data_IF_059894147437
#
_entry.id   IF_059894147437
#
_cell.length_a   1.000
_cell.length_b   1.000
_cell.length_c   1.000
_cell.angle_alpha   90.00
_cell.angle_beta   90.00
_cell.angle_gamma   90.00
#
_symmetry.space_group_name_H-M   'P 1'
#
loop_
_entity.id
_entity.type
_entity.pdbx_description
1 polymer ?
#
# COMPACT_ATOMS: atom_id res chain seq x y z
N UNK A 1 -17.35 33.64 21.21
CA UNK A 1 -16.92 34.71 20.32
C UNK A 1 -16.74 33.56 19.16
N UNK A 2 -18.03 33.86 17.63
CA UNK A 2 -17.81 33.40 16.84
C UNK A 2 -17.80 31.68 16.27
N UNK A 3 -19.11 31.10 16.11
CA UNK A 3 -19.97 30.74 15.38
C UNK A 3 -19.65 31.21 14.10
N UNK A 4 -19.39 29.79 12.77
CA UNK A 4 -20.61 30.08 11.68
C UNK A 4 -20.06 28.75 11.25
N UNK A 5 -21.06 28.31 11.43
CA UNK A 5 -21.86 27.12 9.93
C UNK A 5 -23.02 27.85 9.21
N UNK A 6 -22.95 27.37 7.38
CA UNK A 6 -23.77 27.87 6.88
C UNK A 6 -22.81 28.56 5.33
N UNK A 7 -22.95 27.62 3.77
CA UNK A 7 -24.09 27.22 3.23
C UNK A 7 -24.01 27.68 1.75
N UNK A 8 -24.18 27.32 0.65
CA UNK A 8 -24.22 28.32 -0.24
C UNK A 8 -24.15 27.41 -1.40
N UNK A 9 -25.38 26.41 -2.27
CA UNK A 9 -25.46 25.97 -3.79
C UNK A 9 -25.47 27.76 -4.76
N UNK A 10 -25.24 27.02 -6.09
CA UNK A 10 -26.06 27.70 -6.86
C UNK A 10 -25.36 27.07 -8.44
N UNK A 11 -26.28 26.52 -9.04
CA UNK A 11 -26.45 26.26 -10.58
C UNK A 11 -26.39 27.27 -11.33
N UNK A 12 -26.55 27.22 -12.95
CA UNK A 12 -26.77 27.48 -14.13
C UNK A 12 -25.16 28.39 -14.25
N UNK A 13 -25.10 28.51 -15.72
CA UNK A 13 -26.03 27.93 -16.91
C UNK A 13 -25.51 28.56 -18.06
N UNK A 14 -24.99 28.12 -19.02
CA UNK A 14 -25.22 27.77 -20.56
C UNK A 14 -24.52 28.97 -21.54
N UNK A 15 -24.36 28.56 -22.96
CA UNK A 15 -23.70 29.71 -23.39
C UNK A 15 -23.25 29.09 -25.32
N UNK A 16 -24.30 28.19 -25.43
CA UNK A 16 -24.18 27.68 -27.20
C UNK A 16 -24.18 28.76 -28.28
N UNK A 17 -22.81 28.73 -29.07
CA UNK A 17 -23.15 29.31 -30.42
C UNK A 17 -22.77 28.63 -31.34
N UNK A 18 -23.31 28.41 -32.22
CA UNK A 18 -23.46 28.06 -33.85
C UNK A 18 -23.24 28.42 -35.13
N UNK A 19 -22.26 27.87 -35.94
CA UNK A 19 -22.82 28.43 -36.86
C UNK A 19 -22.57 29.63 -37.69
N UNK A 20 -21.83 29.56 -39.10
CA UNK A 20 -22.14 29.82 -39.97
C UNK A 20 -21.03 29.78 -41.33
N UNK A 21 -20.35 28.97 -41.98
CA UNK A 21 -20.34 29.27 -43.46
C UNK A 21 -19.21 30.66 -43.93
N UNK A 22 -18.32 31.04 -45.06
CA UNK A 22 -18.03 29.89 -46.26
C UNK A 22 -16.66 30.15 -47.08
N UNK A 23 -17.17 29.45 -47.93
CA UNK A 23 -16.17 29.30 -49.44
C UNK A 23 -14.87 29.79 -49.82
N UNK A 24 -14.35 28.64 -50.58
CA UNK A 24 -13.86 29.59 -51.68
C UNK A 24 -12.02 28.78 -51.82
N UNK A 25 -11.53 28.30 -52.92
CA UNK A 25 -10.47 27.47 -53.44
C UNK A 25 -9.38 28.48 -53.77
N UNK A 26 -8.07 28.06 -53.99
CA UNK A 26 -7.07 28.91 -54.76
C UNK A 26 -5.86 27.99 -54.09
N UNK A 27 -4.95 27.25 -55.16
CA UNK A 27 -3.66 26.58 -54.72
C UNK A 27 -3.33 27.72 -55.20
N UNK A 28 -1.59 27.58 -54.60
CA UNK A 28 -0.71 28.06 -55.02
C UNK A 28 0.55 27.50 -54.05
N UNK A 29 1.21 26.71 -54.25
CA UNK A 29 2.91 26.62 -54.17
C UNK A 29 3.70 27.96 -53.91
N UNK A 30 4.51 27.95 -52.80
CA UNK A 30 5.87 27.82 -53.19
C UNK A 30 6.87 27.42 -51.68
N UNK A 31 7.94 26.85 -51.80
CA UNK A 31 9.23 26.48 -51.44
C UNK A 31 9.25 26.81 -49.54
N UNK A 32 9.52 25.58 -49.14
CA UNK A 32 10.94 25.10 -48.29
C UNK A 32 11.19 24.44 -49.00
N UNK A 33 12.43 24.92 -49.25
CA UNK A 33 14.41 24.54 -49.49
C UNK A 33 13.99 22.66 -49.42
N UNK A 34 14.49 22.34 -50.55
CA UNK A 34 14.59 21.07 -50.66
C UNK A 34 16.66 20.90 -50.73
N UNK A 35 17.14 21.32 -49.15
CA UNK A 35 18.62 20.39 -49.68
C UNK A 35 18.33 19.09 -49.31
N UNK A 36 17.49 18.42 -50.61
CA UNK A 36 18.23 16.82 -50.91
C UNK A 36 19.34 16.92 -51.54
N UNK A 37 20.32 16.41 -50.67
CA UNK A 37 21.63 15.97 -51.65
C UNK A 37 21.17 14.25 -51.54
N UNK A 38 20.40 14.38 -52.78
CA UNK A 38 20.48 13.43 -53.58
C UNK A 38 22.02 11.92 -53.68
N UNK A 39 22.31 11.18 -52.33
CA UNK A 39 23.44 10.66 -52.79
C UNK A 39 22.31 9.18 -52.99
N UNK A 40 21.86 9.03 -54.28
CA UNK A 40 21.28 8.30 -54.81
C UNK A 40 21.59 8.36 -56.58
N UNK A 41 22.93 8.52 -57.04
CA UNK A 41 22.87 7.85 -58.58
C UNK A 41 24.36 7.22 -58.40
N UNK A 42 24.68 6.12 -59.15
CA UNK A 42 25.69 5.16 -59.75
C UNK A 42 26.94 5.06 -58.51
N UNK A 43 26.55 3.64 -57.96
CA UNK A 43 27.35 2.49 -57.74
C UNK A 43 26.56 1.32 -57.42
N UNK A 44 25.84 0.56 -57.90
CA UNK A 44 25.28 -0.81 -57.38
C UNK A 44 26.37 -1.80 -57.85
N UNK A 45 27.32 -1.34 -56.51
CA UNK A 45 27.80 -2.18 -56.48
C UNK A 45 26.95 -2.85 -54.90
N UNK A 46 26.56 -3.45 -54.91
CA UNK A 46 25.63 -4.48 -53.56
C UNK A 46 26.30 -4.26 -52.14
N UNK A 47 25.58 -3.47 -51.71
CA UNK A 47 26.57 -3.18 -50.25
C UNK A 47 26.82 -4.33 -49.29
N UNK A 48 27.85 -4.54 -49.42
CA UNK A 48 28.03 -5.97 -48.79
C UNK A 48 27.17 -5.99 -47.48
N UNK A 49 26.75 -7.67 -47.59
CA UNK A 49 25.30 -7.78 -46.40
C UNK A 49 25.69 -7.68 -45.07
N UNK A 50 26.73 -7.81 -44.77
CA UNK A 50 27.51 -7.43 -43.60
C UNK A 50 26.87 -5.85 -42.95
N UNK A 51 27.18 -5.02 -43.60
CA UNK A 51 26.93 -3.58 -43.61
C UNK A 51 25.59 -3.21 -43.76
N UNK A 52 24.63 -3.94 -44.14
CA UNK A 52 23.63 -3.50 -44.22
C UNK A 52 22.80 -4.49 -43.09
N UNK A 53 23.32 -5.46 -42.70
CA UNK A 53 22.77 -6.41 -41.09
C UNK A 53 23.21 -5.50 -39.99
N UNK A 54 24.41 -5.08 -40.06
CA UNK A 54 24.92 -4.38 -38.59
C UNK A 54 23.74 -2.69 -38.74
N UNK A 55 23.79 -2.00 -39.72
CA UNK A 55 22.91 -0.79 -39.94
C UNK A 55 21.98 -0.88 -38.93
N UNK A 56 21.08 -2.16 -40.30
CA UNK A 56 19.84 -2.31 -39.31
C UNK A 56 19.77 -2.48 -37.95
N UNK A 57 20.60 -3.58 -37.48
CA UNK A 57 20.72 -3.37 -35.79
C UNK A 57 20.60 -2.36 -34.94
N UNK A 58 21.77 -1.15 -35.82
CA UNK A 58 22.23 -0.08 -34.86
C UNK A 58 20.24 1.01 -35.52
N UNK A 59 19.83 1.27 -36.17
CA UNK A 59 18.75 1.91 -36.68
C UNK A 59 17.66 1.05 -35.60
N UNK A 60 17.67 -0.53 -35.56
CA UNK A 60 16.42 -0.90 -34.36
C UNK A 60 16.81 -0.41 -33.31
N UNK A 61 18.02 -0.52 -32.61
CA UNK A 61 18.49 -0.18 -31.30
C UNK A 61 18.41 1.66 -31.00
N UNK A 62 18.88 2.28 -32.16
CA UNK A 62 18.31 3.77 -31.98
C UNK A 62 17.10 4.30 -31.69
N UNK A 63 16.01 3.64 -32.56
CA UNK A 63 14.96 3.55 -32.26
C UNK A 63 14.40 3.34 -31.01
N UNK A 64 14.82 2.20 -30.30
CA UNK A 64 14.40 1.48 -28.99
C UNK A 64 14.84 2.40 -28.02
N UNK A 65 16.00 3.19 -28.50
CA UNK A 65 16.01 4.54 -27.52
C UNK A 65 15.20 5.73 -27.49
N UNK A 66 15.43 6.09 -29.01
CA UNK A 66 13.95 7.19 -29.04
C UNK A 66 13.02 6.88 -28.15
N UNK A 67 12.35 5.47 -28.43
CA UNK A 67 10.78 5.38 -27.84
C UNK A 67 11.40 5.59 -26.08
N UNK A 68 12.67 4.84 -25.84
CA UNK A 68 12.53 4.78 -24.43
C UNK A 68 13.01 6.21 -23.49
N UNK A 69 13.17 7.18 -24.79
CA UNK A 69 13.76 8.63 -24.17
C UNK A 69 12.04 9.45 -23.89
N UNK A 70 11.38 9.11 -24.90
CA UNK A 70 10.04 10.02 -25.23
C UNK A 70 8.92 9.48 -24.45
N UNK A 71 8.32 8.20 -23.53
CA UNK A 71 7.76 7.81 -23.24
C UNK A 71 7.73 8.28 -22.18
N UNK A 72 7.77 9.37 -21.34
CA UNK A 72 7.12 9.88 -20.20
C UNK A 72 5.99 10.18 -20.23
N UNK A 73 5.31 8.97 -19.89
CA UNK A 73 3.61 9.13 -20.09
C UNK A 73 3.29 9.15 -17.91
N UNK A 74 3.00 10.17 -17.80
CA UNK A 74 2.41 10.83 -16.43
C UNK A 74 2.60 10.18 -15.25
N UNK A 75 3.61 10.19 -15.01
CA UNK A 75 3.56 9.65 -13.28
C UNK A 75 3.21 11.12 -12.23
N UNK A 76 2.13 10.75 -11.43
CA UNK A 76 1.92 12.24 -10.64
C UNK A 76 2.62 12.38 -9.51
N UNK A 77 3.38 11.91 -9.09
CA UNK A 77 4.00 12.06 -7.68
C UNK A 77 5.52 11.89 -8.12
N UNK A 78 6.40 13.37 -7.84
CA UNK A 78 8.41 13.20 -7.34
C UNK A 78 8.65 11.82 -7.02
N UNK A 79 8.40 10.96 -6.06
CA UNK A 79 8.71 9.68 -5.85
C UNK A 79 8.60 8.80 -6.73
N UNK A 80 7.47 8.70 -7.20
CA UNK A 80 7.14 7.60 -8.78
C UNK A 80 8.20 8.06 -9.42
N UNK A 81 8.59 9.03 -9.98
CA UNK A 81 9.15 9.73 -11.29
C UNK A 81 10.74 9.26 -10.71
N UNK A 82 11.07 9.59 -9.64
CA UNK A 82 12.82 9.33 -9.13
C UNK A 82 13.10 7.54 -9.02
N UNK A 83 11.96 6.95 -8.74
CA UNK A 83 11.82 5.24 -8.48
C UNK A 83 12.19 4.66 -10.30
N UNK A 84 11.13 5.30 -10.75
CA UNK A 84 11.34 4.81 -12.35
C UNK A 84 12.33 5.19 -13.10
N UNK A 85 12.86 6.97 -12.60
CA UNK A 85 14.14 7.24 -13.67
C UNK A 85 15.26 5.72 -12.99
N UNK A 86 15.58 5.86 -11.56
CA UNK A 86 16.38 5.00 -11.21
C UNK A 86 16.33 3.62 -11.44
N UNK A 87 15.06 3.20 -12.00
CA UNK A 87 14.82 1.49 -12.29
C UNK A 87 14.91 1.61 -14.09
N UNK A 88 15.05 2.68 -14.45
CA UNK A 88 15.03 2.57 -16.28
C UNK A 88 16.33 2.62 -16.72
N UNK A 89 17.63 3.76 -15.77
CA UNK A 89 18.59 3.88 -16.10
C UNK A 89 19.56 3.02 -16.31
N UNK A 90 19.43 1.70 -15.55
CA UNK A 90 19.98 0.16 -16.10
C UNK A 90 20.16 -0.07 -17.46
N UNK A 91 18.89 -0.11 -17.94
CA UNK A 91 18.27 -0.74 -19.30
C UNK A 91 19.09 0.68 -20.12
N UNK A 92 19.10 1.96 -20.13
CA UNK A 92 19.68 2.55 -21.17
C UNK A 92 21.08 2.74 -21.03
N UNK A 93 21.90 2.68 -20.40
CA UNK A 93 22.74 2.46 -19.69
C UNK A 93 23.57 1.36 -20.81
N UNK A 94 22.89 0.10 -20.74
CA UNK A 94 23.37 -1.18 -21.40
C UNK A 94 22.67 -0.84 -22.95
N UNK A 95 21.98 0.20 -23.55
CA UNK A 95 21.31 0.45 -24.32
C UNK A 95 22.52 1.43 -25.53
N UNK A 96 22.80 2.25 -24.85
CA UNK A 96 23.80 3.34 -25.03
C UNK A 96 25.31 2.69 -25.38
N UNK A 97 25.66 1.46 -24.53
CA UNK A 97 27.13 0.91 -24.67
C UNK A 97 26.44 -0.10 -25.42
N UNK A 98 26.11 -0.80 -25.96
CA UNK A 98 25.12 -1.52 -27.38
C UNK A 98 25.42 -0.90 -28.78
N UNK A 99 25.04 0.05 -28.78
CA UNK A 99 25.19 1.36 -29.57
C UNK A 99 26.72 1.94 -30.01
N UNK A 100 27.13 2.27 -28.90
CA UNK A 100 28.52 2.33 -29.05
C UNK A 100 29.26 1.43 -29.62
N UNK A 101 29.07 0.61 -28.50
CA UNK A 101 29.99 -0.55 -29.05
C UNK A 101 30.03 -1.58 -30.63
N UNK A 102 28.62 -1.07 -30.88
CA UNK A 102 28.04 -1.80 -32.79
C UNK A 102 28.82 -0.35 -33.29
N UNK A 103 29.16 0.70 -32.99
CA UNK A 103 29.67 1.64 -33.97
C UNK A 103 31.01 1.42 -34.37
N UNK A 104 31.79 1.17 -32.90
CA UNK A 104 32.84 0.66 -33.18
C UNK A 104 33.48 -0.58 -33.89
N UNK A 105 32.60 -1.67 -33.63
CA UNK A 105 32.91 -2.82 -34.39
C UNK A 105 32.24 -2.21 -36.56
N UNK A 106 31.58 -1.00 -36.60
CA UNK A 106 31.22 -0.47 -37.96
C UNK A 106 32.66 -0.24 -38.51
N UNK A 107 32.81 0.80 -37.60
CA UNK A 107 34.02 1.38 -37.99
C UNK A 107 35.30 0.69 -38.25
N UNK A 108 35.70 0.07 -37.58
CA UNK A 108 36.85 -1.50 -37.72
C UNK A 108 36.42 -2.53 -38.61
N UNK A 109 35.25 -2.28 -38.98
CA UNK A 109 35.37 -3.32 -39.97
C UNK A 109 35.47 -2.73 -41.16
N UNK A 110 35.17 -1.36 -41.26
CA UNK A 110 35.26 -0.35 -42.49
C UNK A 110 36.30 -0.26 -42.74
N UNK A 111 37.44 -0.24 -41.99
CA UNK A 111 38.98 0.22 -41.88
C UNK A 111 39.26 -1.03 -42.45
N UNK A 112 38.85 -2.19 -41.83
CA UNK A 112 39.64 -3.53 -42.65
C UNK A 112 39.33 -3.86 -43.62
N UNK A 113 37.88 -3.20 -44.49
CA UNK A 113 37.73 -3.63 -45.66
C UNK A 113 38.34 -2.45 -46.92
N UNK A 114 38.64 -1.06 -46.20
CA UNK A 114 39.48 -0.27 -47.10
C UNK A 114 41.18 -0.57 -46.58
N UNK A 115 41.49 -1.33 -46.17
CA UNK A 115 42.66 -1.92 -46.25
C UNK A 115 43.00 -3.02 -46.84
N UNK A 116 41.90 -3.64 -46.78
CA UNK A 116 41.51 -4.91 -48.00
C UNK A 116 41.68 -4.57 -49.19
N UNK A 117 40.95 -3.49 -49.72
CA UNK A 117 40.70 -3.14 -51.13
C UNK A 117 41.64 -1.51 -51.40
N UNK A 118 42.61 -1.37 -51.61
CA UNK A 118 43.16 0.10 -51.60
C UNK A 118 42.85 0.87 -52.61
N UNK A 119 42.02 1.99 -52.43
CA UNK A 119 41.83 2.69 -53.86
C UNK A 119 43.10 2.98 -54.16
N UNK A 120 43.66 2.55 -55.58
CA UNK A 120 44.84 2.70 -56.27
C UNK A 120 44.83 4.83 -56.70
N UNK A 121 45.53 5.16 -55.84
CA UNK A 121 45.36 6.93 -56.45
C UNK A 121 45.65 7.79 -55.10
N UNK A 122 46.62 8.98 -54.83
CA UNK A 122 46.83 9.55 -54.06
C UNK A 122 46.81 9.82 -52.72
N UNK A 123 47.58 9.73 -52.01
CA UNK A 123 48.19 10.41 -51.03
C UNK A 123 46.83 11.20 -49.99
N UNK A 124 46.82 10.65 -49.06
CA UNK A 124 46.87 11.24 -47.81
C UNK A 124 46.28 10.18 -46.42
N UNK A 125 47.35 9.59 -45.40
CA UNK A 125 46.05 9.04 -44.66
C UNK A 125 45.61 9.92 -43.32
N UNK A 126 44.65 10.17 -42.81
CA UNK A 126 44.47 10.62 -41.53
C UNK A 126 44.81 10.05 -40.54
N UNK A 127 46.18 10.13 -39.73
CA UNK A 127 45.67 9.76 -38.37
C UNK A 127 44.86 10.58 -37.72
N UNK A 128 43.89 9.72 -37.41
CA UNK A 128 42.82 9.54 -35.98
C UNK A 128 43.68 9.02 -34.89
N UNK A 129 44.13 10.30 -34.23
CA UNK A 129 44.65 10.08 -32.78
C UNK A 129 43.43 9.96 -31.95
N UNK A 130 42.74 8.61 -31.23
CA UNK A 130 41.58 8.72 -30.42
C UNK A 130 42.45 8.63 -28.72
N UNK A 131 42.63 9.86 -28.64
CA UNK A 131 42.72 9.71 -26.79
C UNK A 131 41.65 9.40 -26.38
N UNK A 132 41.94 8.62 -25.81
CA UNK A 132 41.29 7.32 -24.78
C UNK A 132 41.62 7.89 -23.50
N UNK A 133 40.77 8.80 -22.58
CA UNK A 133 41.31 8.86 -20.94
C UNK A 133 40.71 7.80 -20.52
N UNK A 134 41.57 7.37 -19.80
CA UNK A 134 41.05 6.07 -18.38
C UNK A 134 42.40 6.10 -17.76
N UNK A 135 42.39 6.85 -16.59
CA UNK A 135 43.14 6.68 -15.48
C UNK A 135 43.27 5.21 -14.85
N UNK A 136 44.84 4.89 -14.98
CA UNK A 136 45.23 3.82 -14.70
C UNK A 136 46.58 4.12 -14.06
N UNK A 137 47.56 3.25 -12.90
CA UNK A 137 48.54 4.09 -12.33
C UNK A 137 49.53 3.64 -13.15
N UNK A 138 50.97 4.68 -13.39
CA UNK A 138 52.18 4.50 -12.86
C UNK A 138 52.80 3.17 -13.80
N UNK A 139 53.75 3.43 -15.03
CA UNK A 139 54.91 3.19 -15.17
C UNK A 139 55.82 4.40 -15.96
N UNK A 140 56.80 4.98 -15.42
CA UNK A 140 58.07 6.11 -16.40
C UNK A 140 58.51 4.91 -17.36
N UNK A 141 57.66 4.93 -18.51
CA UNK A 141 58.78 4.22 -19.78
C UNK A 141 58.71 5.69 -20.92
N UNK A 142 60.08 6.76 -20.38
CA UNK A 142 60.27 7.30 -21.38
C UNK A 142 60.96 6.72 -22.62
N UNK A 143 60.06 6.78 -23.62
CA UNK A 143 60.28 5.88 -25.31
C UNK A 143 61.22 6.88 -25.72
N UNK A 144 62.09 7.60 -25.90
CA UNK A 144 62.98 8.46 -26.77
C UNK A 144 63.28 7.15 -28.47
N UNK A 145 62.50 8.55 -29.08
CA UNK A 145 62.47 7.49 -30.31
C UNK A 145 63.52 8.73 -31.23
N UNK A 146 65.02 8.58 -30.86
CA UNK A 146 65.76 9.29 -31.74
C UNK A 146 66.28 8.12 -33.29
N UNK A 147 65.27 8.72 -34.34
CA UNK A 147 65.32 8.30 -35.95
C UNK A 147 66.48 8.61 -35.88
N UNK A 148 67.83 8.17 -36.09
CA UNK A 148 68.91 8.28 -36.70
C UNK A 148 68.87 7.86 -38.01
N UNK A 149 68.72 8.82 -38.95
CA UNK A 149 69.28 8.84 -40.26
C UNK A 149 70.84 8.92 -40.21
N UNK A 150 71.18 7.60 -40.48
CA UNK A 150 72.38 7.46 -41.29
C UNK A 150 72.72 8.06 -42.86
N UNK A 151 73.03 9.00 -42.93
CA UNK A 151 74.19 9.07 -44.23
C UNK A 151 75.37 8.96 -44.50
N UNK A 152 75.32 7.91 -45.12
CA UNK A 152 76.63 7.58 -45.66
C UNK A 152 77.49 8.72 -46.94
N UNK A 153 78.29 9.01 -46.10
CA UNK A 153 79.54 9.79 -47.52
C UNK A 153 79.84 8.95 -48.07
N UNK A 154 79.73 9.10 -49.44
CA UNK A 154 80.57 8.60 -49.93
C UNK A 154 82.41 9.78 -50.63
N UNK A 155 82.93 9.07 -50.86
CA UNK A 155 84.47 9.57 -50.65
C UNK A 155 84.94 9.79 -52.76
N UNK A 156 85.31 10.80 -52.48
CA UNK A 156 85.55 11.88 -53.89
C UNK A 156 87.76 11.64 -53.52
N UNK A 157 87.53 11.32 -54.77
CA UNK A 157 88.98 11.44 -55.02
C UNK A 157 89.49 12.66 -55.89
N UNK A 158 91.12 12.73 -55.71
CA UNK A 158 91.63 13.87 -56.37
C UNK A 158 91.30 15.14 -56.93
N UNK A 159 92.11 16.49 -57.05
CA UNK A 159 94.00 16.23 -57.44
C UNK A 159 93.58 17.75 -57.27
N UNK A 160 95.22 18.28 -57.00
CA UNK A 160 95.85 19.41 -56.95
C UNK A 160 95.68 20.33 -57.88
N UNK A 161 95.43 21.60 -58.30
CA UNK A 161 95.57 22.22 -59.34
C UNK A 161 94.64 23.80 -59.24
N UNK A 162 95.36 25.13 -58.91
CA UNK A 162 94.88 26.26 -59.33
C UNK A 162 94.92 27.26 -58.37
N UNK A 163 95.95 27.81 -57.86
CA UNK A 163 95.76 29.19 -56.78
C UNK A 163 95.67 30.05 -58.46
N UNK A 164 94.97 31.41 -57.55
CA UNK A 164 94.65 32.55 -58.57
C UNK A 164 93.16 32.44 -59.00
N UNK A 165 92.31 32.21 -58.27
CA UNK A 165 91.05 33.01 -57.45
C UNK A 165 90.28 33.12 -56.51
N UNK A 166 91.92 32.76 -55.18
CA UNK A 166 90.76 32.54 -53.74
C UNK A 166 90.47 33.42 -53.23
N UNK A 167 91.03 34.54 -53.04
CA UNK A 167 90.82 36.05 -52.46
C UNK A 167 89.02 36.37 -52.69
N UNK A 168 88.59 36.20 -53.47
CA UNK A 168 86.95 36.90 -53.61
C UNK A 168 86.40 35.84 -53.18
N UNK A 169 86.50 34.42 -53.47
CA UNK A 169 85.68 33.36 -52.93
C UNK A 169 86.09 32.96 -51.76
N UNK A 170 86.69 33.27 -51.25
CA UNK A 170 87.06 33.34 -49.82
C UNK A 170 86.17 34.27 -49.21
N UNK A 171 85.97 35.77 -49.45
CA UNK A 171 85.18 36.82 -49.09
C UNK A 171 83.50 36.32 -49.15
N UNK A 172 83.00 35.67 -50.37
CA UNK A 172 82.01 35.49 -50.50
C UNK A 172 81.51 34.30 -49.69
N UNK A 173 82.39 32.82 -49.49
CA UNK A 173 82.34 32.05 -48.32
C UNK A 173 81.80 32.53 -46.78
N UNK A 174 82.72 33.52 -46.72
CA UNK A 174 82.15 34.33 -45.63
C UNK A 174 81.47 34.81 -45.18
N UNK A 175 80.64 35.38 -46.10
CA UNK A 175 79.41 36.52 -46.49
C UNK A 175 78.38 35.36 -46.36
N UNK A 176 78.28 34.13 -47.34
CA UNK A 176 76.99 33.34 -47.28
C UNK A 176 77.41 32.47 -45.51
N UNK A 177 78.24 32.53 -45.06
CA UNK A 177 78.17 31.78 -43.89
C UNK A 177 77.46 32.41 -43.01
N UNK A 178 77.71 33.98 -42.78
CA UNK A 178 77.66 35.03 -42.04
C UNK A 178 75.54 35.36 -42.22
N UNK A 179 75.13 35.42 -43.94
CA UNK A 179 73.90 35.05 -44.04
C UNK A 179 72.94 33.63 -43.41
N UNK A 180 73.96 32.85 -43.35
CA UNK A 180 73.03 31.45 -42.90
C UNK A 180 73.53 31.10 -41.18
N UNK A 181 74.16 32.14 -40.98
CA UNK A 181 74.01 32.22 -39.71
C UNK A 181 73.00 33.00 -39.33
N UNK A 182 72.50 34.45 -39.71
CA UNK A 182 71.44 35.01 -39.41
C UNK A 182 70.39 34.81 -39.58
N UNK A 183 70.08 34.12 -40.97
CA UNK A 183 68.79 33.56 -40.99
C UNK A 183 68.52 32.38 -39.87
N UNK A 184 69.51 31.02 -39.86
CA UNK A 184 69.47 30.34 -38.47
C UNK A 184 69.34 31.06 -37.03
N UNK A 185 69.76 32.13 -37.03
CA UNK A 185 69.00 32.93 -35.90
C UNK A 185 67.42 33.14 -35.82
N UNK A 186 67.16 33.90 -36.90
CA UNK A 186 66.02 34.62 -37.30
C UNK A 186 64.96 33.23 -36.97
N UNK A 187 65.10 31.99 -37.45
CA UNK A 187 64.37 31.13 -37.33
C UNK A 187 63.74 30.87 -36.11
N UNK A 188 65.35 30.49 -35.14
CA UNK A 188 65.57 30.27 -33.82
C UNK A 188 64.17 31.19 -33.08
N UNK A 189 65.18 32.22 -33.37
CA UNK A 189 64.40 33.00 -32.53
C UNK A 189 62.51 33.20 -32.62
N UNK A 190 62.17 33.13 -33.28
CA UNK A 190 60.74 32.77 -33.96
C UNK A 190 60.12 31.47 -33.71
N UNK A 191 60.77 30.18 -33.67
CA UNK A 191 60.80 28.76 -33.40
C UNK A 191 60.28 28.93 -31.13
N UNK A 192 61.52 29.92 -30.82
CA UNK A 192 61.69 30.28 -29.28
C UNK A 192 60.43 30.81 -29.21
N UNK A 193 59.63 31.85 -29.88
CA UNK A 193 58.86 32.64 -29.38
C UNK A 193 57.42 31.93 -29.97
N UNK A 194 57.21 31.00 -30.01
CA UNK A 194 56.02 30.29 -30.82
C UNK A 194 56.08 28.86 -29.69
N UNK A 195 57.60 28.45 -29.26
CA UNK A 195 56.84 27.39 -27.70
C UNK A 195 56.67 28.39 -26.81
N UNK A 196 57.62 29.69 -26.64
CA UNK A 196 56.94 30.75 -25.29
C UNK A 196 55.34 30.58 -25.06
N UNK A 197 54.91 31.32 -26.37
CA UNK A 197 53.23 31.03 -26.56
C UNK A 197 52.46 29.66 -26.02
N UNK A 198 52.96 28.77 -26.34
CA UNK A 198 52.54 27.65 -26.00
C UNK A 198 52.57 27.14 -24.54
N UNK A 199 53.98 27.53 -23.64
CA UNK A 199 54.36 27.02 -22.48
C UNK A 199 52.97 27.93 -22.31
N UNK A 200 53.59 29.18 -22.25
CA UNK A 200 52.09 30.31 -21.51
C UNK A 200 50.52 29.97 -21.65
N UNK A 201 50.20 29.18 -22.94
CA UNK A 201 48.78 28.72 -22.62
C UNK A 201 48.74 27.26 -22.00
N UNK A 202 49.58 26.66 -21.99
CA UNK A 202 49.69 25.65 -21.07
C UNK A 202 49.36 25.92 -20.09
N UNK A 203 50.51 26.52 -19.17
CA UNK A 203 50.70 27.58 -17.85
C UNK A 203 49.07 27.75 -17.66
N UNK A 204 48.52 28.53 -18.53
CA UNK A 204 47.11 28.87 -18.13
C UNK A 204 46.14 28.28 -18.05
N UNK A 205 46.34 26.89 -18.71
CA UNK A 205 45.07 25.81 -19.04
C UNK A 205 45.31 25.05 -17.42
N UNK A 206 46.88 25.47 -17.15
CA UNK A 206 46.76 24.37 -15.83
C UNK A 206 46.45 24.87 -14.50
N UNK A 207 46.27 26.48 -14.52
CA UNK A 207 45.79 27.41 -13.41
C UNK A 207 44.57 27.36 -13.34
N UNK A 208 43.95 27.28 -14.40
CA UNK A 208 42.07 27.18 -15.20
C UNK A 208 41.78 25.82 -14.68
N UNK A 209 42.75 24.56 -14.54
CA UNK A 209 42.17 23.04 -14.08
C UNK A 209 42.50 23.17 -12.67
N UNK A 210 43.34 23.85 -11.87
CA UNK A 210 43.52 23.75 -10.44
C UNK A 210 42.53 24.82 -10.05
N UNK A 211 42.19 25.40 -10.37
CA UNK A 211 40.97 27.00 -10.08
C UNK A 211 39.94 25.74 -10.06
N UNK A 212 39.37 25.32 -11.00
CA UNK A 212 38.08 24.31 -11.24
C UNK A 212 38.00 22.91 -10.04
N UNK A 213 39.37 22.06 -9.89
CA UNK A 213 39.22 21.06 -8.68
C UNK A 213 39.02 22.02 -7.60
N UNK A 214 39.34 23.12 -7.06
CA UNK A 214 39.48 24.02 -5.91
C UNK A 214 38.07 24.22 -5.97
N UNK A 215 37.09 24.85 -6.61
CA UNK A 215 36.03 24.85 -6.48
C UNK A 215 35.08 23.53 -6.08
N UNK A 216 35.69 22.62 -7.19
CA UNK A 216 34.41 21.14 -7.03
C UNK A 216 34.71 20.46 -5.60
N UNK A 217 36.11 20.88 -5.35
CA UNK A 217 36.37 20.60 -3.75
C UNK A 217 35.91 21.06 -3.12
N UNK A 218 35.84 22.37 -2.94
CA UNK A 218 34.92 23.51 -2.05
C UNK A 218 32.78 23.22 -1.84
N UNK A 219 32.31 22.81 -3.24
CA UNK A 219 31.27 21.94 -3.19
C UNK A 219 31.03 20.72 -2.52
N UNK A 220 32.21 19.73 -2.88
CA UNK A 220 31.57 18.87 -2.04
C UNK A 220 31.99 18.49 -0.62
N UNK A 221 32.74 19.53 -0.14
CA UNK A 221 32.69 19.97 1.33
C UNK A 221 31.34 20.20 1.56
N UNK A 222 31.13 21.27 1.33
CA UNK A 222 29.94 21.92 1.80
C UNK A 222 28.81 20.79 1.40
N UNK A 223 28.41 20.03 0.68
CA UNK A 223 27.70 18.97 0.47
C UNK A 223 27.60 17.73 1.41
N UNK A 224 29.33 17.72 1.98
CA UNK A 224 29.46 16.62 2.78
C UNK A 224 28.71 16.95 4.38
N UNK A 225 29.02 18.56 4.64
CA UNK A 225 28.71 19.02 5.49
C UNK A 225 27.17 19.07 5.72
N UNK A 226 26.69 19.41 5.02
CA UNK A 226 24.93 19.78 4.43
C UNK A 226 24.46 18.66 4.96
N UNK A 227 24.72 16.85 4.28
CA UNK A 227 24.35 15.85 4.61
C UNK A 227 24.55 15.70 5.92
N UNK A 228 25.74 15.87 6.42
CA UNK A 228 25.98 15.56 7.97
C UNK A 228 25.07 16.47 8.72
N UNK A 229 24.33 17.93 8.53
CA UNK A 229 23.42 18.11 9.39
C UNK A 229 22.62 17.79 9.01
N UNK A 230 21.75 17.23 8.21
CA UNK A 230 20.38 16.67 7.85
C UNK A 230 20.19 15.16 8.20
N UNK A 231 21.46 14.42 8.50
CA UNK A 231 21.75 13.23 9.11
C UNK A 231 21.64 13.65 10.55
N UNK A 232 21.82 14.63 10.91
CA UNK A 232 21.57 14.81 12.30
C UNK A 232 20.10 15.22 12.93
N UNK A 233 20.04 16.04 11.94
CA UNK A 233 18.09 16.54 12.09
C UNK A 233 17.10 15.18 11.81
N UNK A 234 17.53 14.28 11.21
CA UNK A 234 17.04 13.51 10.80
C UNK A 234 16.49 12.54 12.22
N UNK A 235 18.29 12.06 12.54
CA UNK A 235 18.30 11.27 14.12
C UNK A 235 17.61 11.65 15.00
N UNK A 236 16.96 13.23 15.15
CA UNK A 236 16.84 14.01 16.19
C UNK A 236 15.10 13.47 15.64
N UNK A 237 15.03 13.84 14.83
CA UNK A 237 13.62 13.72 14.58
C UNK A 237 12.76 11.86 15.14
N UNK A 238 14.02 11.32 14.60
CA UNK A 238 13.74 9.86 14.83
C UNK A 238 13.36 9.39 16.07
N UNK A 239 14.21 9.80 16.93
CA UNK A 239 14.30 9.59 18.42
C UNK A 239 12.69 10.17 19.08
N UNK A 240 12.39 11.58 18.44
CA UNK A 240 11.26 12.28 19.07
C UNK A 240 10.04 11.38 18.86
N UNK A 241 9.99 11.22 17.57
CA UNK A 241 8.95 10.68 17.57
C UNK A 241 8.75 8.80 18.05
N UNK A 242 10.23 8.18 17.93
CA UNK A 242 10.10 6.79 18.70
C UNK A 242 9.29 7.53 20.22
N UNK A 243 10.07 8.63 21.20
CA UNK A 243 9.02 9.02 22.09
C UNK A 243 7.77 9.34 21.83
N UNK A 244 7.15 9.99 20.84
CA UNK A 244 6.06 10.08 21.10
C UNK A 244 5.03 8.42 20.89
N UNK A 245 5.69 8.06 19.73
CA UNK A 245 4.93 6.64 19.64
C UNK A 245 5.35 5.91 20.81
N UNK A 246 5.84 5.36 21.61
CA UNK A 246 5.90 5.06 23.46
C UNK A 246 4.63 5.64 24.13
N UNK A 247 4.66 7.43 23.92
CA UNK A 247 3.81 7.91 24.63
C UNK A 247 1.97 7.41 24.22
N UNK A 248 1.87 7.58 22.94
CA UNK A 248 0.63 7.41 22.51
C UNK A 248 0.79 5.33 22.86
N UNK A 249 1.46 4.65 22.61
CA UNK A 249 0.96 3.93 23.41
C UNK A 249 0.60 3.52 24.58
N UNK A 250 1.36 4.16 25.55
CA UNK A 250 1.04 4.32 26.68
C UNK A 250 -0.48 4.94 27.37
N UNK A 251 -1.07 6.24 26.40
CA UNK A 251 -2.38 6.52 26.75
C UNK A 251 -3.33 5.58 26.46
N UNK A 252 -2.74 4.91 24.54
CA UNK A 252 -4.10 4.21 24.31
C UNK A 252 -3.86 3.13 25.26
N UNK A 253 -3.03 2.36 26.42
CA UNK A 253 -3.41 1.31 27.80
C UNK A 253 -4.12 1.83 28.41
N UNK A 254 -3.50 3.44 28.99
CA UNK A 254 -4.37 3.74 30.28
C UNK A 254 -6.03 3.80 29.86
N UNK A 255 -6.47 4.28 28.41
CA UNK A 255 -7.50 4.50 27.80
C UNK A 255 -8.35 3.06 27.58
N UNK A 256 -7.64 2.16 27.40
CA UNK A 256 -8.13 0.78 27.58
C UNK A 256 -8.48 0.01 28.96
N UNK A 257 -7.66 0.90 29.98
CA UNK A 257 -7.94 0.10 31.05
C UNK A 257 -9.34 0.42 31.73
N UNK A 258 -8.90 2.08 31.43
CA UNK A 258 -9.89 2.69 32.02
C UNK A 258 -11.57 2.69 31.10
N UNK A 259 -11.75 2.09 30.07
CA UNK A 259 -12.89 1.54 29.53
C UNK A 259 -13.46 0.14 29.85
N UNK A 260 -12.25 -0.55 30.01
CA UNK A 260 -12.52 -1.87 31.26
C UNK A 260 -13.38 -1.50 32.24
N UNK A 261 -13.11 -0.91 33.31
CA UNK A 261 -13.52 -0.57 34.69
C UNK A 261 -14.61 -0.04 34.56
N UNK A 262 -14.94 1.05 33.32
CA UNK A 262 -16.19 1.81 33.08
C UNK A 262 -17.37 0.44 32.59
N UNK A 263 -16.95 -0.48 32.08
CA UNK A 263 -17.75 -1.68 31.87
C UNK A 263 -17.61 -2.66 32.95
N UNK A 264 -16.84 -2.56 34.18
CA UNK A 264 -17.43 -3.42 34.91
C UNK A 264 -18.10 -2.80 36.02
N UNK A 265 -17.98 -1.50 35.76
CA UNK A 265 -18.52 -0.86 36.96
C UNK A 265 -20.38 -0.92 36.49
N UNK A 266 -20.92 -0.82 35.12
CA UNK A 266 -21.92 -1.07 34.37
C UNK A 266 -22.74 -2.14 34.95
N UNK A 267 -21.48 -3.43 34.66
CA UNK A 267 -21.87 -4.83 35.23
C UNK A 267 -22.41 -5.05 36.92
N UNK A 268 -21.55 -4.74 37.17
CA UNK A 268 -21.51 -4.54 39.04
C UNK A 268 -23.12 -4.22 39.24
N UNK A 269 -23.30 -2.32 38.88
CA UNK A 269 -24.18 -1.87 38.67
C UNK A 269 -26.00 -2.65 38.43
N UNK A 270 -25.93 -2.98 37.30
CA UNK A 270 -26.95 -4.07 37.09
C UNK A 270 -27.25 -5.39 37.81
N UNK A 271 -26.26 -5.93 38.04
CA UNK A 271 -26.08 -7.40 39.09
C UNK A 271 -26.68 -6.75 40.26
N UNK A 272 -26.64 -5.31 40.88
CA UNK A 272 -26.93 -5.34 42.24
C UNK A 272 -28.41 -4.78 42.48
N UNK A 273 -29.15 -4.22 40.88
CA UNK A 273 -30.22 -4.04 40.69
C UNK A 273 -31.16 -5.06 40.82
N UNK A 274 -30.66 -5.75 39.48
CA UNK A 274 -31.62 -7.43 39.65
C UNK A 274 -31.19 -8.14 40.51
N UNK A 275 -30.08 -8.67 41.71
CA UNK A 275 -30.00 -9.13 43.11
C UNK A 275 -31.23 -8.48 43.99
N UNK A 276 -31.27 -6.94 43.98
CA UNK A 276 -32.21 -6.61 45.03
C UNK A 276 -33.60 -6.86 44.06
N UNK A 277 -34.32 -6.76 42.64
CA UNK A 277 -35.40 -7.26 42.70
C UNK A 277 -35.74 -8.61 42.82
N UNK A 278 -34.80 -9.97 42.72
CA UNK A 278 -35.32 -11.24 43.44
C UNK A 278 -34.79 -11.21 44.50
N UNK A 279 -34.77 -10.28 45.61
CA UNK A 279 -34.82 -10.37 46.94
C UNK A 279 -36.35 -9.84 47.31
N UNK A 280 -36.74 -8.70 46.27
CA UNK A 280 -38.48 -8.02 46.33
C UNK A 280 -39.10 -9.07 45.90
N UNK A 281 -38.57 -10.14 45.05
CA UNK A 281 -39.52 -11.22 44.58
C UNK A 281 -39.72 -12.21 45.42
N UNK A 282 -38.49 -12.52 46.04
CA UNK A 282 -38.36 -13.42 46.80
C UNK A 282 -39.38 -13.22 48.01
N UNK A 283 -39.31 -12.06 48.82
CA UNK A 283 -40.62 -11.71 50.01
C UNK A 283 -41.57 -11.20 49.48
N UNK A 284 -42.22 -11.16 48.40
CA UNK A 284 -43.59 -10.91 48.04
C UNK A 284 -43.88 -12.88 47.60
N UNK A 285 -43.26 -13.45 46.93
CA UNK A 285 -43.17 -15.03 47.15
C UNK A 285 -43.51 -15.78 48.68
N UNK A 286 -42.39 -15.47 49.80
CA UNK A 286 -42.91 -15.93 50.56
C UNK A 286 -43.94 -15.26 51.56
N UNK A 287 -43.96 -14.05 51.35
CA UNK A 287 -45.76 -13.70 51.88
C UNK A 287 -46.68 -14.50 51.15
N UNK A 288 -46.76 -14.96 50.14
CA UNK A 288 -47.70 -15.60 49.57
C UNK A 288 -48.06 -16.43 49.82
N UNK A 289 -46.88 -17.36 50.13
CA UNK A 289 -46.55 -18.79 50.85
C UNK A 289 -47.13 -18.83 52.20
N UNK A 290 -46.82 -18.15 52.80
CA UNK A 290 -47.69 -17.73 53.97
C UNK A 290 -49.07 -17.86 54.03
N UNK A 291 -49.33 -16.95 53.65
CA UNK A 291 -50.97 -16.29 53.42
C UNK A 291 -51.81 -17.51 52.71
N UNK A 292 -51.15 -18.13 51.83
CA UNK A 292 -51.85 -19.56 50.94
C UNK A 292 -52.13 -20.73 52.62
N UNK A 293 -50.87 -20.91 53.32
CA UNK A 293 -50.98 -21.86 53.97
C UNK A 293 -51.75 -21.61 55.09
N UNK A 294 -52.14 -20.23 56.03
CA UNK A 294 -52.90 -19.92 56.66
C UNK A 294 -54.34 -20.11 55.67
N UNK A 295 -54.64 -19.88 54.63
CA UNK A 295 -55.66 -19.87 53.67
C UNK A 295 -56.04 -21.78 53.97
N UNK A 296 -55.43 -22.36 53.60
CA UNK A 296 -55.54 -24.16 53.83
C UNK A 296 -55.72 -24.39 55.52
N UNK A 297 -54.97 -23.50 56.36
CA UNK A 297 -55.89 -24.16 58.12
C UNK A 297 -56.78 -23.70 58.08
N UNK A 298 -57.14 -22.32 57.39
CA UNK A 298 -59.05 -21.93 57.76
C UNK A 298 -59.76 -22.95 57.14
N UNK A 299 -59.04 -23.57 56.27
CA UNK A 299 -59.95 -24.82 55.25
C UNK A 299 -60.40 -25.75 55.94
N UNK A 300 -59.29 -26.60 56.77
CA UNK A 300 -58.87 -27.52 57.12
C UNK A 300 -59.78 -27.65 58.70
N UNK A 301 -59.40 -26.17 59.66
CA UNK A 301 -60.74 -25.89 60.35
C UNK A 301 -62.19 -26.32 60.33
N UNK A 302 -62.09 -25.37 59.15
CA UNK A 302 -64.28 -25.21 58.60
C UNK A 302 -64.65 -27.00 58.55
N UNK A 303 -63.81 -27.67 57.98
CA UNK A 303 -63.93 -28.97 57.84
C UNK A 303 -63.78 -29.84 59.01
N UNK A 304 -63.08 -29.57 60.05
CA UNK A 304 -63.33 -30.29 61.29
C UNK A 304 -64.17 -29.99 62.18
N UNK A 305 -64.78 -28.41 62.13
CA UNK A 305 -66.30 -27.74 62.55
C UNK A 305 -66.74 -28.75 62.21
N UNK A 306 -67.36 -29.05 60.67
CA UNK A 306 -67.95 -29.38 60.66
C UNK A 306 -68.29 -30.96 60.39
N UNK A 307 -66.91 -31.86 60.54
CA UNK A 307 -67.39 -32.99 60.94
C UNK A 307 -67.63 -33.22 62.62
N UNK A 308 -67.21 -32.50 63.42
CA UNK A 308 -67.66 -32.07 65.04
C UNK A 308 -68.68 -32.15 64.97
N UNK A 309 -69.99 -30.73 64.35
CA UNK A 309 -71.40 -30.19 64.36
C UNK A 309 -71.67 -32.00 64.09
N UNK A 310 -71.33 -32.36 63.07
CA UNK A 310 -72.14 -33.77 62.30
C UNK A 310 -71.77 -34.85 63.67
N UNK A 311 -71.03 -34.96 64.16
CA UNK A 311 -70.71 -36.01 65.20
C UNK A 311 -71.84 -35.93 66.84
N UNK A 312 -71.24 -34.69 66.98
CA UNK A 312 -72.84 -34.05 67.74
C UNK A 312 -74.16 -34.20 67.52
N UNK A 313 -74.43 -33.87 66.36
CA UNK A 313 -75.91 -34.08 65.68
C UNK A 313 -76.13 -35.49 66.27
N UNK A 314 -75.17 -36.49 65.23
CA UNK A 314 -75.25 -38.03 65.59
C UNK A 314 -75.39 -38.68 66.89
N UNK A 315 -74.50 -37.90 67.87
CA UNK A 315 -74.73 -38.16 69.24
C UNK A 315 -76.18 -37.82 69.78
N UNK A 316 -76.87 -36.71 69.60
CA UNK A 316 -77.61 -36.10 70.04
C UNK A 316 -79.26 -37.16 69.42
N UNK A 317 -79.32 -37.24 67.96
CA UNK A 317 -80.39 -38.03 67.64
C UNK A 317 -79.70 -39.69 68.03
N UNK A 318 -79.04 -40.52 68.32
CA UNK A 318 -79.04 -41.50 69.12
C UNK A 318 -79.38 -41.77 70.37
N UNK A 319 -78.92 -40.57 71.42
CA UNK A 319 -79.75 -40.09 72.12
C UNK A 319 -81.41 -40.15 72.40
N UNK A 320 -82.09 -39.22 71.69
CA UNK A 320 -83.45 -39.07 71.31
C UNK A 320 -83.96 -40.67 70.65
N UNK A 321 -83.35 -41.20 70.03
CA UNK A 321 -83.67 -42.34 69.14
C UNK A 321 -83.49 -43.68 70.79
N UNK A 322 -82.70 -43.39 71.71
CA UNK A 322 -82.58 -44.41 72.34
C UNK A 322 -83.40 -44.04 73.54
N UNK A 323 -84.30 -42.94 73.93
CA UNK A 323 -84.99 -42.39 74.73
C UNK A 323 -86.20 -42.34 74.00
N UNK A 324 -86.81 -42.61 73.11
CA UNK A 324 -87.95 -43.05 71.86
C UNK A 324 -88.20 -44.64 72.09
N UNK A 325 -86.83 -45.08 72.41
CA UNK A 325 -86.85 -47.00 72.37
C UNK A 325 -87.51 -47.22 73.68
N UNK A 326 -86.53 -46.69 74.64
CA UNK A 326 -87.24 -46.93 75.83
C UNK A 326 -89.11 -46.54 76.46
N UNK A 327 -89.08 -45.21 75.69
CA UNK A 327 -91.02 -45.14 75.71
C UNK A 327 -91.50 -46.03 75.02
N UNK A 328 -90.96 -45.99 73.83
CA UNK A 328 -91.98 -47.36 72.90
C UNK A 328 -91.96 -48.34 74.02
N UNK A 329 -90.96 -49.24 74.31
CA UNK A 329 -90.90 -50.17 75.27
C UNK A 329 -91.99 -50.45 76.80
N UNK A 330 -91.69 -49.00 77.44
CA UNK A 330 -92.84 -48.76 78.44
C UNK A 330 -93.86 -48.84 78.01
N UNK A 331 -94.74 -48.57 76.61
CA UNK A 331 -95.62 -48.49 75.69
C UNK A 331 -96.27 -49.76 75.44
N UNK A 332 -95.44 -50.37 75.31
CA UNK A 332 -95.48 -51.85 74.61
C UNK A 332 -95.76 -52.67 75.78
N UNK A 333 -94.71 -52.42 76.90
CA UNK A 333 -94.98 -53.03 78.65
C UNK A 333 -96.75 -52.97 79.08
N UNK A 334 -97.34 -51.64 78.88
CA UNK A 334 -98.15 -50.62 78.57
C UNK A 334 -99.32 -51.92 78.33
N UNK A 335 -99.38 -51.55 76.70
CA UNK A 335 -100.15 -52.45 76.04
C UNK A 335 -99.95 -54.19 76.53
N UNK A 336 -98.92 -54.53 77.13
CA UNK A 336 -99.04 -56.07 77.46
C UNK A 336 -99.48 -56.27 78.35
N UNK A 337 -99.46 -55.37 79.42
CA UNK A 337 -100.47 -55.59 80.53
C UNK A 337 -101.96 -55.19 80.81
N UNK A 338 -102.52 -54.66 79.69
CA UNK A 338 -103.69 -54.94 79.45
C UNK A 338 -104.28 -55.79 78.66
N UNK A 339 -103.46 -56.88 78.36
CA UNK A 339 -103.56 -57.55 77.55
C UNK A 339 -103.56 -59.31 78.47
N UNK A 340 -104.69 -59.34 79.41
CA UNK A 340 -105.26 -61.34 79.39
C UNK A 340 -106.40 -61.28 78.85
N UNK A 341 -106.58 -61.78 77.60
CA UNK A 341 -107.14 -63.35 77.71
C UNK A 341 -107.43 -62.65 75.75
N UNK A 342 -107.13 -63.96 75.08
CA UNK A 342 -106.65 -64.18 73.62
C UNK A 342 -107.73 -64.56 72.84
N UNK A 343 -107.94 -63.89 71.20
CA UNK A 343 -108.29 -64.71 70.04
C UNK A 343 -107.59 -64.70 69.26
N UNK A 344 -107.49 -65.96 68.48
CA UNK A 344 -107.16 -66.48 67.40
C UNK A 344 -107.64 -65.53 65.88
N UNK A 345 -106.92 -65.69 65.07
CA UNK A 345 -107.30 -65.81 63.64
C UNK A 345 -106.04 -65.55 62.75
N UNK A 346 -105.79 -67.10 62.38
CA UNK A 346 -105.13 -67.07 60.83
C UNK A 346 -103.36 -66.28 60.48
N UNK A 347 -102.64 -66.57 60.23
CA UNK A 347 -101.76 -66.30 59.06
C UNK A 347 -101.93 -66.36 57.73
N UNK A 348 -101.47 -65.26 56.85
CA UNK A 348 -100.30 -65.51 55.55
C UNK A 348 -99.84 -64.51 55.38
N UNK A 349 -98.63 -64.15 55.30
CA UNK A 349 -97.78 -64.93 54.47
C UNK A 349 -97.54 -63.61 53.48
N UNK A 350 -96.34 -63.19 52.92
CA UNK A 350 -95.95 -62.55 51.67
C UNK A 350 -95.89 -60.93 51.56
N UNK A 351 -94.89 -60.27 52.13
CA UNK A 351 -93.82 -59.70 51.53
C UNK A 351 -94.13 -59.12 49.81
N UNK A 352 -93.75 -57.38 49.58
CA UNK A 352 -93.19 -56.76 50.90
C UNK A 352 -92.70 -55.26 50.68
N UNK A 353 -92.38 -54.60 51.66
CA UNK A 353 -91.53 -53.61 51.44
C UNK A 353 -92.09 -52.16 50.94
N UNK A 354 -92.88 -51.54 50.92
CA UNK A 354 -92.47 -50.12 50.65
C UNK A 354 -91.42 -49.58 50.99
N UNK A 355 -90.82 -49.07 50.09
CA UNK A 355 -88.91 -48.57 50.08
C UNK A 355 -89.30 -46.99 50.73
N UNK A 356 -89.41 -46.76 52.06
CA UNK A 356 -89.58 -45.87 52.17
C UNK A 356 -88.31 -44.52 51.63
N UNK A 357 -87.18 -45.04 50.82
CA UNK A 357 -85.85 -44.36 50.12
C UNK A 357 -86.39 -44.21 48.94
N UNK A 358 -87.59 -43.92 48.60
CA UNK A 358 -87.75 -43.39 46.63
C UNK A 358 -87.99 -42.74 46.00
N UNK A 359 -87.89 -41.62 47.54
CA UNK A 359 -88.14 -40.02 46.80
C UNK A 359 -86.87 -38.77 47.22
N UNK A 360 -86.00 -39.15 47.40
CA UNK A 360 -84.60 -38.30 47.52
C UNK A 360 -83.88 -38.37 46.80
N UNK A 361 -84.18 -39.34 45.27
CA UNK A 361 -83.61 -39.47 44.13
C UNK A 361 -84.22 -38.80 43.01
N UNK A 362 -84.67 -37.41 43.48
CA UNK A 362 -85.33 -36.51 42.27
C UNK A 362 -84.64 -34.96 42.74
N UNK A 363 -82.86 -35.03 42.34
CA UNK A 363 -82.48 -33.61 42.48
C UNK A 363 -80.72 -34.00 41.65
N UNK A 364 -80.96 -34.71 40.53
CA UNK A 364 -79.59 -33.90 38.96
C UNK A 364 -80.55 -33.20 38.16
N UNK A 365 -80.50 -32.34 38.19
CA UNK A 365 -80.44 -31.18 37.19
C UNK A 365 -80.08 -29.75 37.63
N UNK A 366 -79.56 -29.71 36.01
CA UNK A 366 -79.14 -27.45 36.74
C UNK A 366 -77.73 -27.51 36.61
N UNK A 367 -76.48 -27.11 35.92
CA UNK A 367 -75.85 -26.79 34.88
C UNK A 367 -75.57 -25.59 35.33
N UNK A 368 -74.08 -25.26 35.49
CA UNK A 368 -73.34 -24.08 34.41
C UNK A 368 -72.08 -24.96 33.81
N UNK A 369 -72.10 -25.28 32.64
CA UNK A 369 -71.05 -25.23 31.55
C UNK A 369 -70.94 -23.54 31.20
N UNK A 370 -69.54 -23.51 30.78
CA UNK A 370 -68.98 -22.52 29.52
C UNK A 370 -67.96 -21.45 30.71
N UNK A 371 -66.75 -20.99 29.52
CA UNK A 371 -66.28 -21.67 28.78
C UNK A 371 -64.36 -21.36 29.31
N UNK A 372 -63.57 -22.54 28.53
CA UNK A 372 -62.40 -22.33 28.16
C UNK A 372 -62.13 -21.32 26.99
N UNK A 373 -61.43 -20.40 27.39
CA UNK A 373 -60.19 -19.84 26.18
C UNK A 373 -59.62 -19.22 26.29
N UNK A 374 -57.95 -19.08 25.49
CA UNK A 374 -56.55 -18.82 25.84
C UNK A 374 -56.28 -17.11 25.51
N UNK A 375 -55.32 -16.95 25.97
CA UNK A 375 -54.56 -15.77 25.38
C UNK A 375 -53.17 -15.37 25.55
N UNK A 376 -52.48 -15.94 24.82
CA UNK A 376 -51.11 -15.04 24.81
C UNK A 376 -50.93 -13.67 25.41
N UNK A 377 -50.05 -13.53 26.17
CA UNK A 377 -49.21 -12.60 26.01
C UNK A 377 -47.52 -12.88 26.46
N UNK A 378 -46.84 -12.46 25.67
CA UNK A 378 -45.15 -11.95 26.13
C UNK A 378 -45.41 -11.14 26.85
N UNK A 379 -44.42 -10.87 27.79
CA UNK A 379 -43.07 -10.07 28.53
C UNK A 379 -42.04 -10.86 28.93
#
# INVERSE_FOLDING_TARGET
>A
MKQLMMGGESADGDGGGSVCNDSGGGGSSLTQSSYSRNFTANNTKKQPSWLQNILADLDDKMKTLSVTLTREEDIDSFANRAENYYRKRPQLLNLLQDLYNGYLSLADRYVQVLSKNPPQQHQTAPVITVYSDVEDEGDVTESDAESSLSYQAMPSTSSASIEIQNASQSTDNLVAQLIMKTVDYEILVQEMGLLDRQCNESARKMELQKSLVEVLESERLILLNENARLSYKMTNLMEENKGLASESAFMKRKATELARCVLKMREDHRVCMLSRKIEDLQGQLYGLEKRNKEYYEKLVRREDDVKDKKREMALEVCFEVEKLKIENQRLKEEANSTATTPSYIMKKKGAGKDGWWGTVRKFEMVCLCVPTDPKVSHY
#
